data_IF_073773407990
#
_entry.id   IF_073773407990
#
_cell.length_a   1.000
_cell.length_b   1.000
_cell.length_c   1.000
_cell.angle_alpha   90.00
_cell.angle_beta   90.00
_cell.angle_gamma   90.00
#
_symmetry.space_group_name_H-M   'P 1'
#
loop_
_entity.id
_entity.type
_entity.pdbx_description
1 polymer ?
#
# COMPACT_ATOMS: atom_id res chain seq x y z
N UNK A 1 -17.70 -11.62 9.69
CA UNK A 1 -17.19 -12.53 9.24
C UNK A 1 -16.01 -12.87 8.10
N UNK A 2 -16.46 -12.60 7.36
CA UNK A 2 -15.78 -12.59 5.77
C UNK A 2 -15.12 -11.12 5.86
N UNK A 3 -14.88 -10.00 5.94
CA UNK A 3 -14.37 -8.97 6.33
C UNK A 3 -12.97 -9.37 7.08
N UNK A 4 -12.84 -9.92 8.67
CA UNK A 4 -11.52 -10.86 9.10
C UNK A 4 -11.05 -11.62 8.68
N UNK A 5 -11.69 -12.75 7.87
CA UNK A 5 -11.21 -13.39 6.98
C UNK A 5 -10.58 -13.14 6.30
N UNK A 6 -10.74 -11.88 5.33
CA UNK A 6 -10.19 -10.99 3.97
C UNK A 6 -8.62 -10.51 5.15
N UNK A 7 -9.38 -9.42 5.86
CA UNK A 7 -7.56 -8.96 7.03
C UNK A 7 -6.66 -10.56 7.85
N UNK A 8 -7.44 -11.22 7.37
CA UNK A 8 -6.42 -12.02 8.08
C UNK A 8 -5.72 -12.84 6.92
N UNK A 9 -5.81 -13.28 6.10
CA UNK A 9 -5.27 -13.50 4.58
C UNK A 9 -4.26 -12.96 4.30
N UNK A 10 -4.59 -11.10 4.46
CA UNK A 10 -4.21 -10.18 4.03
C UNK A 10 -2.65 -10.02 4.69
N UNK A 11 -2.93 -10.34 6.12
CA UNK A 11 -1.63 -10.34 7.18
C UNK A 11 -1.05 -11.38 7.00
N UNK A 12 -1.39 -12.48 6.68
CA UNK A 12 -0.64 -13.95 6.72
C UNK A 12 0.09 -13.74 5.13
N UNK A 13 -0.38 -13.46 3.82
CA UNK A 13 0.40 -13.42 2.89
C UNK A 13 1.47 -12.09 2.84
N UNK A 14 1.40 -10.84 4.14
CA UNK A 14 2.21 -10.05 3.82
C UNK A 14 3.41 -10.59 5.03
N UNK A 15 3.01 -11.85 5.69
CA UNK A 15 4.39 -11.80 6.56
C UNK A 15 5.58 -12.49 5.64
N UNK A 16 5.74 -13.04 4.87
CA UNK A 16 6.72 -13.59 3.94
C UNK A 16 7.06 -12.23 3.31
N UNK A 17 6.27 -11.72 2.64
CA UNK A 17 7.43 -10.13 2.33
C UNK A 17 7.75 -9.55 3.39
N UNK A 18 7.34 -9.32 4.49
CA UNK A 18 8.13 -8.29 5.62
C UNK A 18 9.18 -9.14 6.25
N UNK A 19 8.68 -10.35 6.55
CA UNK A 19 10.41 -11.37 7.13
C UNK A 19 11.20 -11.38 6.34
N UNK A 20 11.10 -11.08 4.95
CA UNK A 20 12.41 -10.88 3.51
C UNK A 20 12.74 -8.92 3.87
N UNK A 21 11.86 -8.59 3.85
CA UNK A 21 12.50 -7.24 4.00
C UNK A 21 13.55 -7.28 5.39
N UNK A 22 12.99 -7.70 6.18
CA UNK A 22 13.60 -7.58 7.90
C UNK A 22 15.00 -8.20 7.35
N UNK A 23 15.10 -9.49 6.80
CA UNK A 23 16.21 -10.16 6.80
C UNK A 23 17.18 -9.28 6.00
N UNK A 24 16.41 -8.54 4.96
CA UNK A 24 17.35 -7.69 3.89
C UNK A 24 18.10 -6.70 4.57
N UNK A 25 17.16 -6.23 5.29
CA UNK A 25 17.47 -4.42 6.16
C UNK A 25 18.73 -5.07 7.39
N UNK A 26 18.38 -6.22 7.90
CA UNK A 26 19.92 -6.83 8.66
C UNK A 26 20.99 -7.07 7.91
N UNK A 27 20.96 -7.77 6.77
CA UNK A 27 21.98 -7.80 6.37
C UNK A 27 22.81 -6.39 5.51
N UNK A 28 21.99 -5.87 5.28
CA UNK A 28 22.33 -4.43 4.55
C UNK A 28 23.13 -3.71 5.79
N UNK A 29 22.66 -3.69 6.56
CA UNK A 29 23.16 -2.84 7.79
C UNK A 29 24.86 -3.47 8.35
N UNK A 30 24.73 -4.82 8.84
CA UNK A 30 25.99 -5.81 8.68
C UNK A 30 26.85 -5.30 7.90
N UNK A 31 26.43 -5.43 6.32
CA UNK A 31 27.49 -4.76 5.56
C UNK A 31 27.56 -3.34 5.77
N UNK A 32 27.20 -2.79 5.70
CA UNK A 32 27.53 -1.64 6.04
C UNK A 32 28.25 -0.87 7.37
N UNK A 33 27.92 -1.57 8.25
CA UNK A 33 28.60 -1.41 9.67
C UNK A 33 30.10 -2.01 9.90
N UNK A 34 29.64 -2.97 9.88
CA UNK A 34 30.77 -4.25 10.00
C UNK A 34 31.47 -4.71 9.13
N UNK A 35 30.94 -5.18 7.73
CA UNK A 35 31.68 -6.17 6.79
C UNK A 35 32.52 -5.01 5.86
N UNK A 36 32.30 -3.73 5.74
CA UNK A 36 32.91 -3.13 4.74
C UNK A 36 33.91 -2.12 5.17
N UNK A 37 33.61 -1.95 6.52
CA UNK A 37 34.43 -1.01 7.17
C UNK A 37 36.32 -2.26 7.32
N UNK A 38 35.63 -3.10 8.12
CA UNK A 38 36.55 -4.13 8.65
C UNK A 38 37.19 -4.84 7.05
N UNK A 39 36.88 -4.64 5.66
CA UNK A 39 37.46 -4.86 5.09
C UNK A 39 38.54 -3.69 4.51
N UNK A 40 38.12 -2.62 4.48
CA UNK A 40 38.86 -1.47 3.79
C UNK A 40 39.80 -1.36 4.88
N UNK A 41 39.74 -1.76 6.50
CA UNK A 41 40.88 -1.40 7.11
C UNK A 41 42.48 -2.52 6.85
N UNK A 42 42.17 -3.61 5.86
CA UNK A 42 43.28 -3.99 4.82
C UNK A 42 43.79 -3.35 3.72
N UNK A 43 43.19 -1.90 3.67
CA UNK A 43 43.76 -1.62 2.60
C UNK A 43 44.76 -0.28 2.96
N UNK A 44 44.54 -0.09 4.45
CA UNK A 44 44.95 1.19 4.95
C UNK A 44 46.74 1.08 4.87
N UNK A 45 47.36 1.91 4.06
CA UNK A 45 48.93 1.73 4.69
C UNK A 45 49.53 1.20 3.17
N UNK A 46 48.12 1.39 1.95
CA UNK A 46 48.43 1.47 0.64
C UNK A 46 48.33 2.91 0.22
N UNK A 47 49.16 3.30 -1.30
CA UNK A 47 48.69 4.91 -1.35
C UNK A 47 47.88 4.86 -2.65
N UNK A 48 46.96 4.63 -2.64
CA UNK A 48 46.28 4.57 -3.85
C UNK A 48 44.80 5.10 -3.34
N UNK A 49 44.00 5.92 -4.54
CA UNK A 49 43.17 6.74 -4.95
C UNK A 49 42.19 5.74 -4.43
N UNK A 50 40.82 5.69 -3.62
CA UNK A 50 39.39 4.88 -3.25
C UNK A 50 38.57 5.29 -4.32
N UNK A 51 37.51 4.63 -4.71
CA UNK A 51 36.95 5.08 -5.74
C UNK A 51 35.62 5.64 -4.85
N UNK A 52 34.98 6.51 -5.68
CA UNK A 52 33.96 7.34 -5.18
C UNK A 52 32.84 6.93 -4.23
N UNK A 53 32.71 5.86 -5.35
CA UNK A 53 31.67 4.29 -4.37
C UNK A 53 31.92 4.08 -3.15
N UNK A 54 32.81 3.62 -2.95
CA UNK A 54 33.35 2.91 -1.98
C UNK A 54 33.25 3.95 -0.31
N UNK A 55 33.84 5.30 -1.23
CA UNK A 55 33.35 6.62 0.05
C UNK A 55 32.51 6.32 0.32
N UNK A 56 31.40 6.81 -0.83
CA UNK A 56 30.35 6.93 -0.44
C UNK A 56 29.50 6.00 0.50
N UNK A 57 29.59 4.93 0.31
CA UNK A 57 29.10 3.58 0.68
C UNK A 57 29.70 3.53 2.32
N UNK A 58 30.84 3.60 2.40
CA UNK A 58 31.67 4.08 3.91
C UNK A 58 31.12 5.21 4.58
N UNK A 59 30.95 6.32 4.36
CA UNK A 59 30.02 7.70 4.71
C UNK A 59 29.12 7.09 5.15
N UNK A 60 28.15 6.69 4.25
CA UNK A 60 26.88 6.20 4.75
C UNK A 60 26.97 4.99 6.02
N UNK A 61 27.71 4.27 6.11
CA UNK A 61 27.79 2.82 7.21
C UNK A 61 28.03 3.88 8.36
N UNK A 62 29.02 4.80 8.35
CA UNK A 62 29.49 5.82 9.74
C UNK A 62 27.99 6.46 9.58
N UNK A 63 27.52 6.88 8.89
CA UNK A 63 26.61 7.91 9.18
C UNK A 63 25.20 7.28 10.03
N UNK A 64 25.11 5.75 9.36
CA UNK A 64 24.05 4.46 10.30
C UNK A 64 24.52 4.35 11.30
N UNK A 65 25.94 4.13 11.62
CA UNK A 65 26.23 3.79 13.03
C UNK A 65 26.08 5.01 13.42
N UNK A 66 26.69 5.93 14.09
CA UNK A 66 26.42 7.31 14.33
C UNK A 66 25.27 7.56 14.73
N UNK A 67 24.32 7.56 13.61
CA UNK A 67 23.28 8.44 13.98
C UNK A 67 21.80 6.97 14.06
N UNK A 68 22.12 5.91 14.39
CA UNK A 68 21.50 4.40 14.31
C UNK A 68 19.98 5.38 15.27
N UNK A 69 19.95 5.66 16.45
CA UNK A 69 18.84 5.81 17.04
C UNK A 69 18.15 7.02 16.59
N UNK A 70 18.92 8.03 16.00
CA UNK A 70 18.23 8.94 15.36
C UNK A 70 17.42 9.04 14.08
N UNK A 71 17.76 8.02 13.50
CA UNK A 71 17.17 7.45 12.21
C UNK A 71 15.61 6.84 12.51
N UNK A 72 16.06 6.19 13.38
CA UNK A 72 14.97 4.92 14.31
C UNK A 72 13.70 6.14 14.85
N UNK A 73 14.45 7.50 15.32
CA UNK A 73 13.45 8.67 15.92
C UNK A 73 12.74 9.17 14.81
N UNK A 74 13.63 9.38 13.84
CA UNK A 74 13.08 9.97 12.70
C UNK A 74 12.14 8.98 11.96
N UNK A 75 11.94 8.07 11.80
CA UNK A 75 11.32 6.68 11.33
C UNK A 75 10.09 7.13 11.92
N UNK A 76 10.18 6.82 13.61
CA UNK A 76 8.94 6.65 14.03
C UNK A 76 8.15 8.16 14.13
N UNK A 77 9.20 9.22 14.10
CA UNK A 77 8.71 10.34 13.58
C UNK A 77 7.94 10.73 12.84
N UNK A 78 8.17 10.27 11.40
CA UNK A 78 7.34 10.06 10.16
C UNK A 78 6.38 10.03 9.84
N UNK A 79 6.49 8.43 10.95
CA UNK A 79 5.18 7.01 11.09
C UNK A 79 3.94 7.54 11.78
N UNK A 80 4.47 8.53 12.74
CA UNK A 80 3.45 9.15 13.78
C UNK A 80 2.70 10.55 12.88
N UNK A 81 3.89 11.19 12.19
CA UNK A 81 3.11 12.00 11.54
C UNK A 81 2.33 12.03 10.56
N UNK A 82 2.56 11.14 9.60
CA UNK A 82 1.66 10.17 8.76
C UNK A 82 0.27 9.85 8.94
N UNK A 83 0.41 9.22 10.35
CA UNK A 83 -0.83 8.35 10.74
C UNK A 83 -1.62 9.86 11.14
N UNK A 84 -1.27 10.94 11.88
CA UNK A 84 -2.31 11.79 12.22
C UNK A 84 -2.35 12.93 10.88
N UNK A 85 -1.78 13.22 10.26
CA UNK A 85 -2.06 13.38 8.70
C UNK A 85 -3.34 12.99 8.14
N UNK A 86 -3.32 11.62 8.20
CA UNK A 86 -4.04 11.18 7.62
C UNK A 86 -5.50 10.93 8.09
N UNK A 87 -5.66 12.06 9.55
CA UNK A 87 -6.78 12.08 10.36
C UNK A 87 -7.13 13.51 10.26
N UNK A 88 -6.31 13.84 9.65
CA UNK A 88 -7.02 15.52 9.19
C UNK A 88 -8.10 15.52 7.72
N UNK A 89 -8.89 16.52 7.79
CA UNK A 89 -9.67 16.50 6.60
C UNK A 89 -8.83 16.64 5.01
N UNK A 90 -7.57 17.55 5.09
CA UNK A 90 -6.35 17.53 4.15
C UNK A 90 -6.01 16.44 3.88
N UNK A 91 -5.55 15.70 4.85
CA UNK A 91 -5.31 14.48 4.81
C UNK A 91 -5.97 12.83 4.14
N UNK A 92 -7.12 13.07 4.43
CA UNK A 92 -8.16 12.15 4.21
C UNK A 92 -8.40 12.39 2.60
N UNK A 93 -8.74 13.47 2.02
CA UNK A 93 -8.91 14.30 0.54
C UNK A 93 -7.32 13.47 0.03
N UNK A 94 -6.39 14.02 0.24
CA UNK A 94 -5.26 13.55 -0.39
C UNK A 94 -4.80 12.25 -1.00
N UNK A 95 -4.96 11.85 0.88
CA UNK A 95 -4.80 10.11 0.66
C UNK A 95 -5.88 9.42 -0.24
N UNK A 96 -7.00 10.15 -0.25
CA UNK A 96 -7.96 9.29 -0.67
C UNK A 96 -8.41 9.25 -2.26
N UNK A 97 -7.94 10.39 -2.67
CA UNK A 97 -7.79 10.88 -4.31
C UNK A 97 -6.40 10.13 -4.95
N UNK A 98 -5.19 9.90 -3.98
CA UNK A 98 -4.04 9.39 -4.50
C UNK A 98 -4.75 7.52 -4.53
N UNK A 99 -5.33 7.04 -3.87
CA UNK A 99 -5.69 5.89 -3.67
C UNK A 99 -6.32 5.25 -4.34
N UNK A 100 -7.26 5.95 -5.46
CA UNK A 100 -8.21 5.52 -6.77
C UNK A 100 -7.15 6.40 -7.58
N UNK A 101 -6.28 6.53 -8.04
CA UNK A 101 -5.26 7.47 -8.73
C UNK A 101 -3.98 6.15 -9.22
N UNK A 102 -3.70 5.52 -8.52
CA UNK A 102 -2.21 5.08 -8.34
C UNK A 102 -2.88 3.49 -8.98
N UNK A 103 -2.16 2.98 -10.47
CA UNK A 103 -2.58 2.19 -10.90
C UNK A 103 -3.12 0.78 -10.18
N UNK A 104 -1.99 0.41 -9.92
CA UNK A 104 -1.44 -0.85 -8.87
C UNK A 104 -2.86 -0.79 -7.79
N UNK A 105 -3.10 0.25 -6.50
CA UNK A 105 -3.96 0.11 -5.63
C UNK A 105 -5.58 0.49 -6.29
N UNK A 106 -5.63 1.57 -7.29
CA UNK A 106 -6.84 1.66 -7.82
C UNK A 106 -7.83 0.73 -7.98
N UNK A 107 -7.41 -0.44 -8.81
CA UNK A 107 -8.60 -1.22 -8.61
C UNK A 107 -9.06 -2.24 -7.42
N UNK A 108 -7.83 -2.51 -6.62
CA UNK A 108 -7.96 -3.20 -5.56
C UNK A 108 -9.26 -2.21 -4.11
N UNK A 109 -9.11 -0.98 -4.49
CA UNK A 109 -9.57 0.13 -3.78
C UNK A 109 -11.21 0.23 -3.98
N UNK A 110 -11.01 0.57 -5.52
CA UNK A 110 -12.70 0.73 -6.16
C UNK A 110 -13.20 -0.76 -6.03
N UNK A 111 -12.58 -2.34 -6.21
CA UNK A 111 -13.55 -3.45 -5.48
C UNK A 111 -13.74 -2.97 -3.90
N UNK A 112 -12.76 -3.37 -3.29
CA UNK A 112 -12.85 -3.12 -1.52
C UNK A 112 -14.35 -1.88 -1.53
N UNK A 113 -13.57 -0.98 -1.98
CA UNK A 113 -15.00 0.15 -1.67
C UNK A 113 -16.69 -0.18 -2.07
N UNK A 114 -16.53 -0.97 -3.19
CA UNK A 114 -17.68 -1.65 -3.62
C UNK A 114 -18.26 -2.94 -3.23
N UNK A 115 -17.24 -3.66 -2.90
CA UNK A 115 -17.67 -5.01 -1.61
C UNK A 115 -18.32 -4.37 -0.22
N UNK A 116 -17.81 -3.67 0.31
CA UNK A 116 -18.02 -2.81 1.78
C UNK A 116 -19.25 -2.27 1.66
N UNK A 117 -19.63 -1.38 0.46
CA UNK A 117 -21.07 -0.68 0.08
C UNK A 117 -22.35 -1.83 -0.30
N UNK A 118 -22.09 -2.79 -1.08
CA UNK A 118 -23.13 -3.36 -1.61
C UNK A 118 -23.27 -4.37 -0.04
N UNK A 119 -22.15 -5.26 0.74
CA UNK A 119 -22.41 -5.99 1.92
C UNK A 119 -23.06 -5.48 2.82
N UNK A 120 -22.56 -3.50 3.34
CA UNK A 120 -23.09 -3.32 4.24
C UNK A 120 -24.80 -2.86 4.13
N UNK A 121 -24.82 -1.93 2.84
CA UNK A 121 -25.71 -1.80 2.57
C UNK A 121 -27.10 -3.31 2.30
N UNK A 122 -26.56 -4.27 1.46
CA UNK A 122 -27.50 -5.90 1.70
C UNK A 122 -28.07 -6.29 3.35
N UNK A 123 -27.01 -5.61 3.92
CA UNK A 123 -27.07 -6.54 5.40
C UNK A 123 -28.49 -5.46 6.08
N UNK A 124 -28.19 -4.74 5.74
CA UNK A 124 -28.64 -3.01 6.47
C UNK A 124 -30.24 -3.47 6.16
N UNK A 125 -30.85 -3.26 5.11
CA UNK A 125 -31.37 -4.01 3.90
C UNK A 125 -32.67 -4.95 4.16
N UNK A 126 -31.95 -6.10 4.60
CA UNK A 126 -32.26 -7.25 4.92
C UNK A 126 -32.60 -7.22 6.15
N UNK A 127 -31.85 -6.12 7.41
CA UNK A 127 -32.33 -6.14 8.86
C UNK A 127 -33.76 -5.56 8.60
N UNK A 128 -34.54 -4.81 7.58
CA UNK A 128 -35.60 -4.01 7.52
C UNK A 128 -34.98 -2.29 7.91
N UNK A 129 -33.92 -2.16 7.56
CA UNK A 129 -33.50 -0.67 7.46
C UNK A 129 -33.63 0.29 6.53
N UNK A 130 -34.73 1.30 6.78
CA UNK A 130 -35.18 1.86 5.38
C UNK A 130 -33.76 2.61 4.82
N UNK A 131 -33.64 2.74 3.31
CA UNK A 131 -32.67 2.90 2.22
C UNK A 131 -31.72 4.13 2.69
N UNK A 132 -32.93 5.21 2.80
CA UNK A 132 -32.19 6.45 3.14
C UNK A 132 -30.71 6.26 4.76
N UNK A 133 -31.56 5.74 5.80
CA UNK A 133 -30.71 5.37 6.90
C UNK A 133 -29.72 4.35 6.59
N UNK A 134 -30.05 3.32 5.53
CA UNK A 134 -29.20 2.47 5.53
C UNK A 134 -27.70 3.39 4.49
N UNK A 135 -28.33 4.02 3.27
CA UNK A 135 -27.11 4.58 2.61
C UNK A 135 -26.15 5.63 3.41
N UNK A 136 -26.99 6.08 4.57
CA UNK A 136 -26.14 6.99 5.68
C UNK A 136 -25.19 5.94 6.53
N UNK A 137 -25.69 5.10 6.89
CA UNK A 137 -24.91 4.40 7.83
C UNK A 137 -23.52 3.31 7.08
N UNK A 138 -23.98 3.23 5.55
CA UNK A 138 -22.55 2.92 4.51
C UNK A 138 -21.94 4.00 4.41
N UNK A 139 -22.23 5.13 4.20
CA UNK A 139 -21.29 6.54 4.37
C UNK A 139 -20.46 6.78 5.36
N UNK A 140 -20.77 6.10 6.64
CA UNK A 140 -20.20 6.00 7.83
C UNK A 140 -18.97 5.28 7.76
N UNK A 141 -19.40 3.89 7.69
CA UNK A 141 -18.36 2.96 7.30
C UNK A 141 -17.01 3.11 6.60
N UNK A 142 -17.09 4.08 5.05
CA UNK A 142 -16.52 4.50 4.14
C UNK A 142 -15.46 5.22 4.94
N UNK A 143 -13.99 4.35 4.84
CA UNK A 143 -12.81 5.24 5.32
C UNK A 143 -12.18 6.55 4.29
N UNK A 144 -12.93 6.08 2.54
CA UNK A 144 -12.40 7.32 1.60
C UNK A 144 -13.30 8.30 2.15
N UNK A 145 -12.78 9.01 2.00
CA UNK A 145 -13.74 10.76 2.05
C UNK A 145 -14.89 11.25 0.79
N UNK A 146 -14.09 10.54 -0.09
CA UNK A 146 -14.65 10.69 -1.77
C UNK A 146 -16.14 9.81 -1.65
N UNK A 147 -15.67 8.50 -1.19
CA UNK A 147 -16.95 7.47 -1.22
C UNK A 147 -17.89 8.04 0.00
N UNK A 148 -17.26 8.51 1.03
CA UNK A 148 -18.18 8.76 2.11
C UNK A 148 -19.09 10.27 1.68
N UNK A 149 -18.36 11.11 1.01
CA UNK A 149 -19.06 12.45 0.37
C UNK A 149 -20.05 12.12 -1.07
N UNK A 150 -19.96 10.97 -1.32
CA UNK A 150 -20.87 11.15 -2.83
C UNK A 150 -21.78 10.17 -2.10
N UNK A 151 -22.04 8.93 -1.10
CA UNK A 151 -22.50 8.64 -0.56
C UNK A 151 -23.55 9.08 0.48
N UNK A 152 -23.06 10.39 1.34
CA UNK A 152 -24.07 11.71 1.72
C UNK A 152 -24.76 12.64 0.56
N UNK A 153 -24.46 12.82 -0.44
CA UNK A 153 -25.03 13.27 -1.64
C UNK A 153 -26.00 12.23 -2.04
N UNK A 154 -25.70 11.19 -2.00
CA UNK A 154 -26.61 9.96 -2.72
C UNK A 154 -27.86 10.12 -1.75
N UNK A 155 -27.95 10.07 -0.01
CA UNK A 155 -28.57 10.26 0.93
C UNK A 155 -29.74 11.56 0.53
N UNK A 156 -29.16 12.36 0.23
CA UNK A 156 -29.85 13.54 0.46
C UNK A 156 -30.98 13.45 -0.82
N UNK A 157 -30.05 13.04 -1.96
CA UNK A 157 -31.14 12.67 -3.59
C UNK A 157 -32.67 11.86 -3.47
N UNK A 158 -31.70 10.81 -2.65
CA UNK A 158 -33.07 9.36 -2.01
C UNK A 158 -33.97 10.42 -1.32
N UNK A 159 -33.59 11.08 -0.64
CA UNK A 159 -35.10 11.85 0.26
C UNK A 159 -35.86 12.86 -0.26
N UNK A 160 -35.65 12.61 -1.78
CA UNK A 160 -36.04 13.69 -2.67
C UNK A 160 -37.06 12.69 -3.53
N UNK A 161 -36.55 11.52 -3.29
CA UNK A 161 -37.50 10.79 -4.55
C UNK A 161 -36.84 10.29 -5.45
N UNK A 162 -35.03 10.35 -5.42
CA UNK A 162 -34.46 9.97 -6.88
C UNK A 162 -33.99 8.29 -6.07
N UNK A 163 -34.11 7.34 -7.67
CA UNK A 163 -33.63 6.24 -7.31
C UNK A 163 -31.94 5.87 -7.27
N UNK A 164 -31.66 5.26 -5.90
CA UNK A 164 -30.29 5.14 -5.47
C UNK A 164 -29.26 5.40 -6.85
N UNK A 165 -29.66 4.62 -7.58
CA UNK A 165 -28.47 4.20 -9.04
C UNK A 165 -28.51 5.45 -9.58
N UNK A 166 -29.45 6.55 -9.56
CA UNK A 166 -29.33 7.73 -10.33
C UNK A 166 -27.66 8.59 -9.69
N UNK A 167 -27.41 8.82 -8.34
CA UNK A 167 -26.86 9.77 -7.80
C UNK A 167 -25.28 8.68 -8.26
N UNK A 168 -25.51 7.50 -7.44
CA UNK A 168 -24.15 6.72 -7.90
C UNK A 168 -23.62 6.81 -9.21
N UNK A 169 -24.30 7.00 -10.07
CA UNK A 169 -24.09 6.83 -11.64
C UNK A 169 -23.12 8.38 -11.61
N UNK A 170 -23.74 9.30 -11.20
CA UNK A 170 -23.11 10.75 -11.27
C UNK A 170 -22.30 10.97 -10.54
N UNK A 171 -22.01 10.59 -9.52
CA UNK A 171 -20.66 10.61 -8.71
C UNK A 171 -19.41 9.89 -9.47
N UNK A 172 -19.65 8.72 -10.19
CA UNK A 172 -19.03 7.55 -11.06
C UNK A 172 -17.74 7.58 -10.24
N UNK A 173 -17.78 7.15 -9.05
CA UNK A 173 -16.80 6.60 -8.05
C UNK A 173 -17.28 4.81 -8.04
N UNK A 174 -18.30 4.32 -8.61
CA UNK A 174 -18.36 3.18 -8.42
C UNK A 174 -18.43 2.56 -9.80
N UNK A 175 -17.88 0.90 -9.87
CA UNK A 175 -18.38 0.51 -11.22
C UNK A 175 -19.42 0.21 -12.03
N UNK A 176 -19.60 0.59 -13.14
CA UNK A 176 -20.83 0.53 -13.91
C UNK A 176 -21.69 -0.54 -13.46
N UNK A 177 -21.38 -2.22 -13.13
CA UNK A 177 -21.84 -3.16 -13.06
C UNK A 177 -22.52 -2.51 -11.10
N UNK A 178 -22.13 -2.01 -10.29
CA UNK A 178 -22.87 -1.39 -8.95
C UNK A 178 -24.10 -0.88 -9.48
N UNK A 179 -23.57 0.01 -10.58
CA UNK A 179 -24.99 1.36 -10.43
C UNK A 179 -25.82 0.15 -11.89
N UNK A 180 -25.86 -0.21 -12.40
CA UNK A 180 -26.57 -1.29 -13.22
C UNK A 180 -27.58 -2.14 -12.22
N UNK A 181 -26.69 -3.19 -11.30
CA UNK A 181 -27.60 -3.91 -10.58
C UNK A 181 -28.59 -3.32 -9.43
N UNK A 182 -27.88 -2.14 -8.86
CA UNK A 182 -29.02 -1.04 -8.19
C UNK A 182 -30.27 -0.43 -9.24
N UNK A 183 -29.82 -0.31 -10.32
CA UNK A 183 -31.32 0.13 -11.12
C UNK A 183 -32.19 -0.41 -11.21
N UNK A 184 -31.22 -2.12 -11.89
CA UNK A 184 -32.33 -3.68 -11.81
C UNK A 184 -33.10 -3.88 -10.51
N UNK A 185 -32.15 -3.15 -9.67
CA UNK A 185 -33.17 -3.87 -8.07
C UNK A 185 -33.98 -2.98 -7.72
N UNK A 186 -33.96 -1.62 -7.96
CA UNK A 186 -34.97 -1.00 -7.77
C UNK A 186 -36.05 -0.73 -8.90
N UNK A 187 -36.03 -0.95 -9.94
CA UNK A 187 -37.31 -1.33 -11.28
C UNK A 187 -37.97 -2.97 -10.61
N UNK A 188 -37.06 -3.77 -10.20
CA UNK A 188 -37.93 -4.75 -9.97
C UNK A 188 -38.16 -4.98 -8.33
N UNK A 189 -37.96 -4.54 -7.89
CA UNK A 189 -38.15 -4.05 -5.81
C UNK A 189 -37.16 -5.82 -5.35
N UNK A 190 -36.31 -6.25 -6.65
CA UNK A 190 -35.48 -6.99 -5.58
C UNK A 190 -33.83 -6.04 -4.87
N UNK A 191 -33.99 -5.44 -4.67
CA UNK A 191 -32.94 -4.90 -4.56
C UNK A 191 -31.77 -5.31 -3.35
N UNK A 192 -32.21 -6.11 -2.31
CA UNK A 192 -31.75 -6.86 -1.34
C UNK A 192 -31.06 -8.49 -2.11
N UNK A 193 -31.31 -8.73 -3.24
CA UNK A 193 -30.66 -9.89 -3.78
C UNK A 193 -29.83 -9.77 -4.68
N UNK A 194 -30.42 -8.35 -5.32
CA UNK A 194 -29.17 -7.80 -6.32
C UNK A 194 -27.54 -7.24 -5.49
N UNK A 195 -28.01 -6.20 -4.29
CA UNK A 195 -26.98 -6.27 -3.13
C UNK A 195 -26.26 -7.25 -3.20
N UNK A 196 -26.96 -8.60 -2.18
CA UNK A 196 -26.01 -9.18 -2.10
C UNK A 196 -25.38 -10.06 -2.95
N UNK A 197 -25.85 -10.67 -4.38
CA UNK A 197 -25.04 -11.23 -5.33
C UNK A 197 -23.58 -9.80 -5.72
N UNK A 198 -23.95 -8.34 -5.57
CA UNK A 198 -22.72 -7.90 -5.46
C UNK A 198 -21.86 -7.96 -4.74
N UNK A 199 -22.24 -8.18 -3.79
CA UNK A 199 -21.24 -8.03 -2.58
C UNK A 199 -20.76 -9.54 -2.59
N UNK A 200 -20.78 -10.96 -3.12
CA UNK A 200 -20.40 -11.73 -2.88
C UNK A 200 -19.03 -11.73 -4.02
N UNK A 201 -19.75 -11.13 -5.37
CA UNK A 201 -19.11 -10.50 -6.63
C UNK A 201 -17.86 -9.95 -6.49
N UNK A 202 -17.76 -8.94 -5.42
CA UNK A 202 -16.90 -7.89 -5.34
C UNK A 202 -16.18 -8.60 -3.66
N UNK A 203 -17.07 -9.70 -3.13
CA UNK A 203 -15.57 -10.38 -2.06
C UNK A 203 -14.53 -10.63 -2.71
N UNK A 204 -14.85 -11.36 -3.71
CA UNK A 204 -14.82 -12.46 -5.07
C UNK A 204 -13.51 -11.97 -5.43
N UNK A 205 -13.32 -10.86 -6.30
CA UNK A 205 -12.70 -9.77 -6.99
C UNK A 205 -11.81 -9.17 -5.85
N UNK A 206 -11.86 -8.63 -4.89
CA UNK A 206 -11.30 -8.31 -3.76
C UNK A 206 -10.44 -9.36 -3.09
N UNK A 207 -10.40 -10.48 -2.72
CA UNK A 207 -9.82 -11.71 -2.90
C UNK A 207 -8.93 -12.00 -3.73
N UNK A 208 -8.95 -12.25 -5.08
CA UNK A 208 -8.27 -12.06 -6.03
C UNK A 208 -7.15 -10.62 -6.29
N UNK A 209 -7.96 -10.24 -6.39
CA UNK A 209 -7.41 -8.58 -6.77
C UNK A 209 -6.09 -8.35 -5.72
N UNK A 210 -6.31 -8.63 -4.40
CA UNK A 210 -5.20 -8.45 -3.34
C UNK A 210 -3.84 -9.62 -3.56
N UNK A 211 -4.15 -11.00 -3.83
CA UNK A 211 -3.05 -11.77 -4.02
C UNK A 211 -2.66 -11.38 -5.15
N UNK A 212 -3.05 -10.96 -6.25
CA UNK A 212 -2.80 -10.45 -7.39
C UNK A 212 -1.66 -9.48 -6.71
N UNK A 213 -1.94 -8.00 -6.14
CA UNK A 213 -1.14 -7.38 -5.47
C UNK A 213 -0.08 -7.79 -4.99
N UNK A 214 -0.26 -8.39 -3.93
CA UNK A 214 0.87 -9.36 -2.88
C UNK A 214 1.92 -10.06 -3.75
N UNK A 215 1.58 -10.99 -4.83
CA UNK A 215 2.57 -11.46 -6.05
C UNK A 215 3.29 -10.64 -6.49
N UNK A 216 2.76 -9.30 -6.41
CA UNK A 216 4.01 -8.50 -7.44
C UNK A 216 4.85 -7.32 -6.38
N UNK A 217 4.95 -8.26 -4.89
CA UNK A 217 5.81 -7.84 -4.23
C UNK A 217 6.89 -8.41 -4.11
N UNK A 218 6.41 -9.86 -4.26
CA UNK A 218 7.83 -10.76 -4.26
C UNK A 218 8.72 -10.49 -5.65
N UNK A 219 8.37 -10.53 -6.64
CA UNK A 219 9.61 -9.64 -7.69
C UNK A 219 10.37 -8.68 -7.82
N UNK A 220 9.37 -7.41 -7.20
CA UNK A 220 10.05 -6.33 -6.63
C UNK A 220 11.11 -6.46 -5.22
N UNK A 221 10.88 -7.23 -4.21
CA UNK A 221 11.59 -7.25 -3.30
C UNK A 221 13.13 -7.31 -4.08
N UNK A 222 12.96 -8.88 -4.81
CA UNK A 222 14.17 -9.59 -5.57
C UNK A 222 14.98 -8.32 -6.73
N UNK A 223 14.27 -7.67 -7.09
CA UNK A 223 14.90 -7.29 -7.81
C UNK A 223 15.44 -5.76 -6.91
N UNK A 224 14.90 -5.17 -5.84
CA UNK A 224 15.38 -4.44 -4.82
C UNK A 224 16.44 -4.86 -4.24
N UNK A 225 16.75 -6.09 -4.01
CA UNK A 225 18.12 -6.85 -3.08
C UNK A 225 18.78 -7.46 -4.47
N UNK A 226 18.83 -7.42 -5.24
CA UNK A 226 19.74 -7.57 -6.27
C UNK A 226 20.40 -6.46 -6.79
N UNK A 227 20.12 -5.67 -7.19
CA UNK A 227 20.00 -3.70 -6.76
C UNK A 227 21.13 -3.50 -5.54
N UNK A 228 20.77 -3.73 -4.64
CA UNK A 228 21.54 -3.51 -3.02
C UNK A 228 22.94 -4.56 -3.32
N UNK A 229 22.82 -5.54 -3.77
CA UNK A 229 23.89 -6.66 -3.69
C UNK A 229 25.10 -6.14 -4.80
N UNK A 230 24.65 -5.91 -6.13
CA UNK A 230 25.26 -5.43 -7.23
C UNK A 230 26.22 -4.23 -6.77
N UNK A 231 26.00 -3.39 -5.84
CA UNK A 231 25.95 -2.07 -5.20
C UNK A 231 27.55 -2.50 -4.11
N UNK A 232 26.84 -3.38 -3.64
CA UNK A 232 28.07 -3.79 -2.53
C UNK A 232 29.22 -4.23 -3.16
N UNK A 233 28.78 -5.30 -3.99
CA UNK A 233 30.11 -6.04 -4.51
C UNK A 233 30.99 -5.16 -5.22
N UNK A 234 30.44 -4.10 -5.99
CA UNK A 234 30.67 -2.64 -6.64
C UNK A 234 31.63 -1.92 -5.69
N UNK A 235 31.23 -1.90 -4.39
CA UNK A 235 32.04 -1.16 -3.52
C UNK A 235 33.33 -1.86 -2.84
N UNK A 236 33.12 -3.13 -2.95
CA UNK A 236 33.78 -4.26 -2.56
C UNK A 236 35.69 -4.36 -3.49
N UNK A 237 34.67 -4.36 -4.78
CA UNK A 237 35.84 -4.96 -5.87
C UNK A 237 36.46 -3.62 -6.54
N UNK A 238 35.89 -2.18 -6.54
CA UNK A 238 36.42 -0.95 -7.18
C UNK A 238 38.07 -0.62 -6.33
N UNK A 239 38.38 -1.05 -4.79
CA UNK A 239 39.24 -0.57 -4.25
C UNK A 239 40.31 -2.11 -4.85
N UNK A 240 40.06 -3.16 -5.11
CA UNK A 240 41.11 -4.40 -5.23
C UNK A 240 41.21 -4.11 -6.38
N UNK A 241 40.56 -3.30 -7.62
CA UNK A 241 40.96 -2.83 -9.35
C UNK A 241 41.72 -2.16 -8.78
N UNK A 242 41.71 -0.63 -8.29
CA UNK A 242 42.85 0.44 -8.12
C UNK A 242 44.15 -0.32 -7.62
N UNK A 243 44.25 -1.02 -6.47
CA UNK A 243 45.34 -1.78 -6.19
C UNK A 243 45.87 -2.39 -7.34
N UNK A 244 45.67 -3.19 -7.74
CA UNK A 244 45.64 -4.10 -9.43
C UNK A 244 46.67 -3.32 -10.33
N UNK A 245 45.63 -2.13 -10.58
CA UNK A 245 46.31 -1.06 -11.58
C UNK A 245 47.42 -0.54 -10.63
N UNK A 246 47.03 0.23 -9.85
CA UNK A 246 48.62 0.22 -9.12
C UNK A 246 49.84 0.09 -9.06
N UNK A 247 49.71 -1.19 -8.64
CA UNK A 247 50.80 -2.40 -8.71
C UNK A 247 51.28 -3.31 -9.69
N UNK A 248 50.66 -2.67 -11.14
CA UNK A 248 51.20 -3.34 -12.36
C UNK A 248 51.58 -1.90 -13.01
N UNK A 249 51.50 -0.78 -12.38
CA UNK A 249 52.43 0.42 -13.00
C UNK A 249 53.87 0.94 -12.80
N UNK A 250 53.98 -0.35 -11.52
CA UNK A 250 55.11 -0.03 -11.13
C UNK A 250 56.22 -0.94 -11.86
#
# INVERSE_FOLDING_TARGET
EKEAKLKGMMKRSMMYPMVLGVVALVILVVMLTYVIPNYMEMFDGYDFEMPALTLAIMHMGDFVKNHAILLVAIIVAIVIGIKSWKKTESGQEFFGTRAIKIPVFKNLNIKTYSSVFARTLSTLMQAGIPMIDAVDSVANTMTNILYKRELLKAKEEIAKGVPLSEPLKNGGLFPPMVVHMMAIGEETGEIEEMLDKLADYYDEEVEVTTQTVLALLEPMIIVFMAIIVVILIAAIMGPMLSLYNGVGNM
#
